data_IF_017707396230
#
_entry.id   IF_017707396230
#
_cell.length_a   1.000
_cell.length_b   1.000
_cell.length_c   1.000
_cell.angle_alpha   90.00
_cell.angle_beta   90.00
_cell.angle_gamma   90.00
#
_symmetry.space_group_name_H-M   'P 1'
#
loop_
_entity.id
_entity.type
_entity.pdbx_description
1 polymer ?
#
# COMPACT_ATOMS: atom_id res chain seq x y z
N UNK A 1 -25.67 8.08 -9.02
CA UNK A 1 -24.61 6.94 -8.10
C UNK A 1 -24.38 5.85 -9.27
N UNK A 2 -25.41 5.16 -9.44
CA UNK A 2 -25.24 4.17 -10.68
C UNK A 2 -24.09 4.02 -12.03
N UNK A 3 -23.97 5.24 -12.60
CA UNK A 3 -23.52 5.83 -13.52
C UNK A 3 -21.61 5.86 -13.41
N UNK A 4 -21.35 6.42 -12.21
CA UNK A 4 -20.31 6.82 -11.45
C UNK A 4 -19.62 4.93 -11.23
N UNK A 5 -20.17 4.05 -10.86
CA UNK A 5 -19.75 2.51 -10.38
C UNK A 5 -19.90 1.88 -11.77
N UNK A 6 -20.90 2.23 -12.78
CA UNK A 6 -20.23 1.49 -13.94
C UNK A 6 -19.27 2.23 -14.76
N UNK A 7 -18.88 3.35 -14.84
CA UNK A 7 -17.57 4.25 -15.37
C UNK A 7 -16.75 3.76 -14.84
N UNK A 8 -16.70 3.50 -13.44
CA UNK A 8 -15.44 2.97 -12.96
C UNK A 8 -15.13 1.57 -12.77
N UNK A 9 -16.04 0.72 -13.12
CA UNK A 9 -15.82 -0.96 -13.09
C UNK A 9 -15.44 -1.07 -14.71
N UNK A 10 -15.79 -0.19 -15.93
CA UNK A 10 -15.62 -0.45 -17.49
C UNK A 10 -14.26 0.37 -17.63
N UNK A 11 -14.17 1.84 -16.73
CA UNK A 11 -12.24 2.17 -16.94
C UNK A 11 -11.63 1.17 -16.10
N UNK A 12 -11.99 0.63 -15.07
CA UNK A 12 -10.77 -0.53 -14.57
C UNK A 12 -10.59 -1.57 -15.07
N UNK A 13 -11.58 -1.67 -15.72
CA UNK A 13 -11.75 -3.33 -16.54
C UNK A 13 -10.77 -2.77 -17.69
N UNK A 14 -10.74 -1.85 -18.55
CA UNK A 14 -9.81 -1.53 -19.84
C UNK A 14 -8.68 -0.96 -19.22
N UNK A 15 -8.17 -0.51 -18.30
CA UNK A 15 -6.96 -0.74 -17.40
C UNK A 15 -6.02 -1.96 -17.03
N UNK A 16 -7.16 -3.14 -16.46
CA UNK A 16 -7.13 -3.98 -16.64
C UNK A 16 -6.70 -4.98 -17.49
N UNK A 17 -7.14 -5.32 -18.32
CA UNK A 17 -6.99 -5.57 -19.54
C UNK A 17 -5.32 -5.12 -20.46
N UNK A 18 -5.25 -3.76 -20.63
CA UNK A 18 -4.28 -2.88 -20.73
C UNK A 18 -2.91 -3.64 -20.28
N UNK A 19 -3.19 -4.18 -18.54
CA UNK A 19 -2.01 -4.30 -18.06
C UNK A 19 -1.53 -5.43 -17.89
N UNK A 20 -2.79 -6.66 -18.27
CA UNK A 20 -2.73 -8.10 -18.51
C UNK A 20 -1.94 -8.42 -19.73
N UNK A 21 -2.10 -7.85 -20.81
CA UNK A 21 -1.65 -7.81 -22.08
C UNK A 21 0.37 -7.85 -22.19
N UNK A 22 0.06 -6.34 -21.42
CA UNK A 22 1.60 -6.15 -21.13
C UNK A 22 2.41 -7.09 -20.18
N UNK A 23 1.40 -7.61 -19.41
CA UNK A 23 2.34 -8.04 -18.19
C UNK A 23 2.82 -9.92 -18.46
N UNK A 24 1.70 -10.36 -19.64
CA UNK A 24 1.99 -11.85 -20.63
C UNK A 24 2.99 -11.71 -21.36
N UNK A 25 2.89 -10.00 -22.33
CA UNK A 25 3.78 -10.40 -23.59
C UNK A 25 5.32 -9.86 -22.65
N UNK A 26 5.60 -9.16 -21.61
CA UNK A 26 6.91 -8.54 -20.92
C UNK A 26 7.22 -9.25 -19.73
N UNK A 27 6.53 -10.65 -19.32
CA UNK A 27 6.47 -11.11 -18.08
C UNK A 27 8.27 -11.99 -17.92
N UNK A 28 8.75 -12.27 -19.08
CA UNK A 28 10.08 -13.04 -19.05
C UNK A 28 11.48 -11.62 -18.96
N UNK A 29 10.61 -10.94 -20.34
CA UNK A 29 11.74 -9.63 -19.92
C UNK A 29 11.86 -8.77 -18.76
N UNK A 30 10.99 -8.66 -18.16
CA UNK A 30 10.65 -7.59 -16.93
C UNK A 30 11.65 -8.80 -15.67
N UNK A 31 11.40 -10.25 -15.87
CA UNK A 31 12.58 -10.97 -14.68
C UNK A 31 13.58 -10.87 -15.44
N UNK A 32 13.69 -10.62 -16.61
CA UNK A 32 15.65 -11.07 -17.01
C UNK A 32 15.78 -9.88 -16.28
N UNK A 33 14.97 -8.35 -16.57
CA UNK A 33 15.76 -7.32 -16.28
C UNK A 33 16.15 -7.40 -14.72
N UNK A 34 15.31 -7.64 -13.58
CA UNK A 34 16.02 -7.59 -12.76
C UNK A 34 16.57 -9.15 -12.16
N UNK A 35 17.56 -9.12 -12.99
CA UNK A 35 18.17 -10.46 -12.52
C UNK A 35 18.63 -11.36 -11.86
N UNK A 36 17.01 -12.00 -12.62
CA UNK A 36 16.57 -13.10 -11.85
C UNK A 36 17.60 -14.12 -12.06
N UNK A 37 18.06 -15.35 -11.20
CA UNK A 37 18.75 -16.16 -11.80
C UNK A 37 18.09 -17.72 -12.68
N UNK A 38 18.62 -18.17 -13.69
CA UNK A 38 18.44 -19.01 -14.06
C UNK A 38 17.64 -19.94 -13.51
N UNK A 39 17.85 -20.60 -12.63
CA UNK A 39 17.26 -21.93 -11.15
C UNK A 39 15.83 -21.61 -10.99
N UNK A 40 15.57 -20.44 -10.98
CA UNK A 40 14.16 -19.73 -10.03
C UNK A 40 13.05 -18.82 -11.30
N UNK A 41 13.60 -19.16 -12.53
CA UNK A 41 12.92 -18.10 -13.90
C UNK A 41 12.02 -18.56 -13.98
N UNK A 42 11.84 -19.94 -14.43
CA UNK A 42 10.49 -21.42 -15.17
C UNK A 42 9.59 -21.07 -13.92
N UNK A 43 10.13 -20.95 -12.17
CA UNK A 43 9.01 -21.04 -11.05
C UNK A 43 8.60 -19.69 -11.30
N UNK A 44 9.31 -18.64 -11.10
CA UNK A 44 8.79 -16.97 -10.94
C UNK A 44 7.98 -16.97 -12.39
N UNK A 45 7.82 -17.17 -13.28
CA UNK A 45 7.78 -16.99 -14.59
C UNK A 45 6.33 -17.57 -14.34
N UNK A 46 5.83 -19.03 -13.77
CA UNK A 46 4.54 -19.49 -13.68
C UNK A 46 3.75 -18.90 -12.40
N UNK A 47 4.39 -18.76 -11.56
CA UNK A 47 3.67 -18.04 -10.24
C UNK A 47 3.35 -16.40 -11.55
N UNK A 48 4.08 -15.54 -11.92
CA UNK A 48 3.85 -14.00 -12.40
C UNK A 48 3.05 -14.28 -13.14
N UNK A 49 2.56 -15.71 -14.02
CA UNK A 49 1.79 -15.51 -15.42
C UNK A 49 -0.04 -16.00 -14.89
N UNK A 50 0.39 -16.71 -13.80
CA UNK A 50 -1.24 -16.97 -12.56
C UNK A 50 -1.36 -15.65 -11.86
N UNK A 51 -0.43 -15.02 -11.74
CA UNK A 51 -1.09 -13.30 -10.71
C UNK A 51 -1.36 -12.36 -11.84
N UNK A 52 -0.68 -12.44 -12.78
CA UNK A 52 -1.18 -11.88 -14.08
C UNK A 52 -3.02 -11.83 -14.29
N UNK A 53 -3.22 -13.30 -14.61
CA UNK A 53 -4.78 -14.02 -14.69
C UNK A 53 -5.38 -13.48 -13.26
N UNK A 54 -4.88 -13.41 -12.67
CA UNK A 54 -5.80 -13.10 -11.27
C UNK A 54 -5.78 -11.15 -11.21
N UNK A 55 -5.60 -10.56 -12.16
CA UNK A 55 -5.21 -8.80 -11.88
C UNK A 55 -6.98 -8.49 -11.80
N UNK A 56 -7.71 -9.30 -12.80
CA UNK A 56 -9.58 -8.76 -12.74
C UNK A 56 -9.59 -8.87 -11.40
N UNK A 57 -9.96 -10.32 -10.92
CA UNK A 57 -10.26 -10.20 -9.46
C UNK A 57 -9.65 -9.33 -8.21
N UNK A 58 -8.60 -8.96 -8.42
CA UNK A 58 -7.68 -8.09 -7.80
C UNK A 58 -8.51 -6.72 -7.70
N UNK A 59 -8.68 -6.44 -9.15
CA UNK A 59 -8.93 -5.03 -9.59
C UNK A 59 -10.55 -4.87 -8.91
N UNK A 60 -11.33 -5.79 -9.36
CA UNK A 60 -12.69 -5.43 -9.18
C UNK A 60 -12.88 -5.19 -8.08
N UNK A 61 -12.26 -6.25 -7.00
CA UNK A 61 -12.71 -6.44 -5.67
C UNK A 61 -12.05 -5.07 -4.68
N UNK A 62 -10.78 -4.33 -5.69
CA UNK A 62 -10.54 -3.06 -4.37
C UNK A 62 -12.06 -1.84 -5.26
N UNK A 63 -12.02 -2.30 -6.53
CA UNK A 63 -13.34 -1.10 -6.30
C UNK A 63 -14.38 -1.50 -6.18
N UNK A 64 -14.70 -2.76 -5.42
CA UNK A 64 -15.72 -2.92 -4.82
C UNK A 64 -15.84 -2.43 -3.57
N UNK A 65 -15.07 -2.72 -2.78
CA UNK A 65 -13.67 -2.19 -1.69
C UNK A 65 -13.92 -0.57 -1.15
N UNK A 66 -13.38 -0.20 -2.15
CA UNK A 66 -13.55 1.73 -2.60
C UNK A 66 -15.39 1.77 -2.55
N UNK A 67 -15.96 1.13 -3.46
CA UNK A 67 -17.54 1.75 -3.67
C UNK A 67 -18.53 1.38 -2.19
N UNK A 68 -18.08 0.26 -1.05
CA UNK A 68 -18.65 0.01 0.19
C UNK A 68 -17.48 1.32 1.26
N UNK A 69 -16.51 1.86 0.80
CA UNK A 69 -15.85 2.31 1.77
C UNK A 69 -16.62 4.06 1.69
N UNK A 70 -16.49 4.18 0.31
CA UNK A 70 -16.92 5.28 -0.21
C UNK A 70 -18.59 5.54 0.45
N UNK A 71 -19.34 4.95 0.46
CA UNK A 71 -21.05 4.45 0.91
C UNK A 71 -20.83 4.31 2.19
N UNK A 72 -19.72 4.46 3.13
CA UNK A 72 -19.28 4.68 4.86
C UNK A 72 -19.70 3.21 5.54
N UNK A 73 -19.69 2.01 4.89
CA UNK A 73 -19.49 0.58 4.60
C UNK A 73 -17.89 0.17 4.89
N UNK A 74 -17.19 -0.11 5.90
CA UNK A 74 -16.04 -0.96 6.71
C UNK A 74 -16.13 -2.05 6.39
N UNK A 75 -17.41 -2.33 7.25
CA UNK A 75 -17.61 -3.64 8.21
C UNK A 75 -17.82 -5.12 6.83
N UNK A 76 -18.53 -4.33 5.37
CA UNK A 76 -18.18 -5.66 4.83
C UNK A 76 -17.07 -5.93 3.61
N UNK A 77 -15.99 -5.00 3.51
CA UNK A 77 -15.17 -5.47 3.00
C UNK A 77 -13.87 -5.93 3.95
N UNK A 78 -14.35 -6.01 5.33
CA UNK A 78 -13.23 -6.30 6.22
C UNK A 78 -13.95 -8.03 6.55
N UNK A 79 -15.39 -8.03 6.34
CA UNK A 79 -15.95 -9.72 6.19
C UNK A 79 -15.06 -10.59 4.96
N UNK A 80 -15.25 -9.86 3.99
CA UNK A 80 -15.10 -10.53 2.96
C UNK A 80 -13.15 -10.57 2.74
N UNK A 81 -12.76 -9.67 3.43
CA UNK A 81 -11.10 -10.04 3.69
C UNK A 81 -10.61 -10.97 4.33
N UNK A 82 -11.47 -10.90 5.42
CA UNK A 82 -11.36 -11.88 6.95
C UNK A 82 -11.34 -13.48 6.43
N UNK A 83 -12.84 -13.56 5.44
CA UNK A 83 -13.23 -14.90 5.31
C UNK A 83 -11.82 -15.38 4.12
N UNK A 84 -11.54 -14.38 3.02
CA UNK A 84 -10.79 -14.44 2.08
C UNK A 84 -9.38 -15.16 2.48
N UNK A 85 -9.19 -14.02 3.42
CA UNK A 85 -7.09 -14.75 3.79
C UNK A 85 -7.52 -16.05 4.51
N UNK A 86 -8.67 -16.15 5.37
CA UNK A 86 -8.66 -17.45 5.89
C UNK A 86 -8.66 -18.73 5.24
N UNK A 87 -9.81 -18.61 4.07
CA UNK A 87 -10.08 -19.53 3.41
C UNK A 87 -8.61 -19.39 2.41
N UNK A 88 -7.59 -18.57 2.33
CA UNK A 88 -6.63 -19.01 1.61
C UNK A 88 -5.60 -19.32 2.18
N UNK A 89 -5.30 -19.26 3.24
CA UNK A 89 -4.27 -20.17 4.49
C UNK A 89 -5.07 -21.51 4.50
N UNK A 90 -6.04 -21.96 4.20
CA UNK A 90 -6.77 -23.45 4.10
C UNK A 90 -5.99 -23.76 2.58
N UNK A 91 -6.42 -23.35 1.39
CA UNK A 91 -6.06 -23.49 0.65
C UNK A 91 -4.45 -23.60 -0.20
N UNK A 92 -3.67 -22.64 0.69
CA UNK A 92 -2.01 -22.69 0.81
C UNK A 92 -1.57 -24.34 1.33
N UNK A 93 -2.59 -24.65 2.91
CA UNK A 93 -1.85 -25.62 3.10
C UNK A 93 -2.81 -26.90 2.36
N UNK A 94 -3.46 -26.92 1.67
CA UNK A 94 -3.88 -28.22 0.82
C UNK A 94 -2.99 -28.12 -0.58
N UNK A 95 -3.29 -26.95 -1.12
CA UNK A 95 -2.00 -27.11 -2.89
C UNK A 95 -0.93 -27.55 -2.05
N UNK A 96 0.10 -26.57 -1.57
CA UNK A 96 1.11 -27.12 -1.02
C UNK A 96 1.50 -28.27 -0.17
N UNK A 97 0.89 -28.69 0.89
CA UNK A 97 1.59 -30.09 1.01
C UNK A 97 0.62 -31.13 0.94
N UNK A 98 -0.53 -30.60 0.27
CA UNK A 98 -1.54 -32.30 -0.02
C UNK A 98 -1.02 -32.50 -1.09
N UNK A 99 -1.42 -31.69 -2.43
CA UNK A 99 -1.41 -31.88 -3.39
C UNK A 99 0.59 -31.41 -4.12
N UNK A 100 1.86 -30.82 -3.17
CA UNK A 100 2.65 -31.06 -3.73
C UNK A 100 2.76 -29.78 -4.88
N UNK A 101 2.13 -29.21 -4.99
CA UNK A 101 1.77 -28.05 -5.98
C UNK A 101 3.10 -26.92 -6.30
N UNK A 102 4.02 -27.11 -4.87
CA UNK A 102 5.21 -26.03 -4.61
C UNK A 102 4.78 -24.42 -5.18
N UNK A 103 5.31 -23.92 -5.63
CA UNK A 103 5.26 -22.38 -5.65
C UNK A 103 3.71 -22.27 -6.43
N UNK A 104 3.59 -23.37 -7.87
CA UNK A 104 2.25 -23.08 -8.17
C UNK A 104 1.07 -22.99 -7.25
N UNK A 105 1.02 -23.80 -6.51
CA UNK A 105 -0.14 -24.14 -5.43
C UNK A 105 -0.28 -23.07 -4.86
N UNK A 106 0.45 -22.45 -4.57
CA UNK A 106 0.46 -21.19 -3.47
C UNK A 106 -0.21 -20.00 -4.37
N UNK A 107 -0.32 -20.14 -6.06
CA UNK A 107 -0.49 -19.02 -6.67
C UNK A 107 -1.85 -19.60 -7.03
N UNK A 108 -2.50 -20.48 -7.25
CA UNK A 108 -4.01 -20.84 -7.82
C UNK A 108 -4.56 -20.68 -6.24
N UNK A 109 -4.04 -21.01 -4.94
CA UNK A 109 -4.94 -20.40 -4.22
C UNK A 109 -5.51 -19.61 -3.97
N UNK A 110 -4.22 -18.18 -4.20
CA UNK A 110 -4.44 -16.96 -4.27
C UNK A 110 -6.01 -16.57 -5.33
N UNK A 111 -5.14 -17.00 -6.41
CA UNK A 111 -6.23 -16.72 -7.50
C UNK A 111 -7.95 -16.95 -7.40
N UNK A 112 -7.92 -18.55 -6.73
CA UNK A 112 -9.19 -19.25 -6.33
C UNK A 112 -10.04 -18.37 -5.16
N UNK A 113 -8.92 -17.78 -4.04
CA UNK A 113 -9.83 -16.87 -3.22
C UNK A 113 -9.97 -15.25 -3.58
N UNK A 114 -9.22 -14.88 -4.24
CA UNK A 114 -9.47 -13.55 -5.14
C UNK A 114 -10.65 -13.69 -6.09
N UNK A 115 -10.91 -14.66 -6.61
CA UNK A 115 -12.00 -14.93 -7.72
C UNK A 115 -13.20 -14.66 -6.50
N UNK A 116 -13.29 -15.80 -5.98
CA UNK A 116 -14.46 -15.96 -5.02
C UNK A 116 -15.07 -14.74 -4.19
N UNK A 117 -13.79 -13.93 -3.53
CA UNK A 117 -14.18 -12.64 -2.86
C UNK A 117 -14.79 -11.50 -3.66
N UNK A 118 -13.72 -11.46 -4.92
CA UNK A 118 -14.14 -10.45 -6.14
C UNK A 118 -15.36 -10.91 -6.69
N UNK A 119 -16.33 -12.02 -7.17
CA UNK A 119 -17.47 -12.17 -7.23
C UNK A 119 -18.73 -11.87 -6.27
N UNK A 120 -18.30 -11.96 -4.92
CA UNK A 120 -19.50 -11.91 -3.54
C UNK A 120 -19.09 -10.38 -3.68
N UNK A 121 -18.24 -10.05 -3.84
CA UNK A 121 -18.07 -8.57 -3.27
C UNK A 121 -18.96 -7.77 -4.51
N UNK A 122 -18.80 -7.87 -5.33
CA UNK A 122 -19.66 -7.68 -6.52
C UNK A 122 -20.95 -7.80 -6.39
N UNK A 123 -21.39 -8.98 -6.27
CA UNK A 123 -23.11 -9.45 -6.10
C UNK A 123 -23.28 -8.59 -5.11
N UNK A 124 -22.75 -8.23 -4.46
CA UNK A 124 -23.18 -7.57 -3.26
C UNK A 124 -23.28 -5.88 -3.66
N UNK A 125 -22.26 -5.73 -4.26
CA UNK A 125 -22.36 -4.07 -4.84
C UNK A 125 -23.44 -3.82 -5.92
N UNK A 126 -24.12 -5.41 -6.61
CA UNK A 126 -25.26 -4.81 -7.21
C UNK A 126 -26.57 -5.10 -6.66
N UNK A 127 -26.36 -5.73 -5.99
CA UNK A 127 -27.63 -5.77 -4.62
C UNK A 127 -28.16 -4.52 -4.24
N UNK A 128 -26.93 -3.75 -3.77
CA UNK A 128 -27.28 -2.02 -3.21
C UNK A 128 -27.56 -1.47 -4.07
N UNK A 129 -26.68 -1.28 -4.84
CA UNK A 129 -27.18 -0.66 -6.53
C UNK A 129 -28.73 -0.79 -6.42
N UNK A 130 -28.90 -2.23 -6.72
CA UNK A 130 -30.44 -2.32 -7.21
C UNK A 130 -32.04 -1.64 -6.30
N UNK A 131 -31.70 -1.18 -4.98
CA UNK A 131 -32.21 -0.37 -4.33
C UNK A 131 -32.52 1.22 -4.92
N UNK A 132 -31.73 1.67 -5.75
CA UNK A 132 -31.60 2.83 -5.90
C UNK A 132 -32.32 3.11 -7.71
N UNK A 133 -33.65 3.28 -7.65
CA UNK A 133 -34.75 3.70 -8.59
C UNK A 133 -33.90 4.39 -9.13
N UNK A 134 -32.76 4.68 -10.30
CA UNK A 134 -32.52 5.93 -11.40
C UNK A 134 -32.11 5.31 -12.78
N UNK A 135 -32.73 5.83 -13.68
CA UNK A 135 -32.26 6.11 -15.28
C UNK A 135 -30.84 5.97 -14.84
N UNK A 136 -29.62 5.62 -15.51
CA UNK A 136 -28.48 5.70 -15.45
C UNK A 136 -27.74 5.69 -16.85
N UNK A 137 -26.72 6.24 -17.38
CA UNK A 137 -26.17 6.13 -18.30
C UNK A 137 -24.69 4.97 -17.88
N UNK A 138 -24.60 4.55 -18.91
CA UNK A 138 -23.49 3.07 -18.83
C UNK A 138 -21.98 3.52 -18.48
N UNK A 139 -21.92 5.17 -19.12
CA UNK A 139 -20.42 5.44 -19.50
C UNK A 139 -20.60 7.21 -19.36
N UNK A 140 -19.62 7.36 -18.56
CA UNK A 140 -19.83 9.24 -18.60
C UNK A 140 -18.21 9.56 -18.55
N UNK A 141 -17.82 10.24 -20.04
CA UNK A 141 -16.50 10.72 -19.67
C UNK A 141 -16.25 11.70 -18.55
N UNK A 142 -17.38 12.56 -18.41
CA UNK A 142 -16.89 13.96 -17.40
C UNK A 142 -16.59 13.08 -16.12
N UNK A 143 -16.94 11.93 -15.71
CA UNK A 143 -16.90 11.24 -14.51
C UNK A 143 -15.74 10.37 -14.41
N UNK A 144 -15.54 10.03 -15.67
CA UNK A 144 -14.14 9.23 -15.67
C UNK A 144 -12.87 10.84 -15.81
N UNK A 145 -13.02 11.64 -16.76
CA UNK A 145 -12.25 12.75 -15.63
C UNK A 145 -12.02 13.16 -14.38
N UNK A 146 -13.26 13.42 -13.80
CA UNK A 146 -12.85 13.50 -12.39
C UNK A 146 -12.25 12.22 -11.71
N UNK A 147 -12.59 11.54 -11.70
CA UNK A 147 -11.95 10.36 -11.47
C UNK A 147 -10.61 10.39 -11.39
N UNK A 148 -10.17 10.21 -13.26
CA UNK A 148 -8.80 10.46 -13.68
C UNK A 148 -7.54 11.38 -12.80
N UNK A 149 -8.42 12.63 -12.64
CA UNK A 149 -7.81 13.89 -11.86
C UNK A 149 -7.14 13.61 -10.44
N UNK A 150 -7.73 12.49 -9.97
CA UNK A 150 -7.40 11.48 -8.28
C UNK A 150 -7.10 10.73 -8.67
N UNK A 151 -6.80 9.81 -9.02
CA UNK A 151 -6.93 8.17 -9.38
C UNK A 151 -4.67 8.40 -10.64
N UNK A 152 -4.97 9.31 -11.66
CA UNK A 152 -3.59 9.42 -12.32
C UNK A 152 -2.69 9.49 -11.17
N UNK A 153 -2.67 10.68 -10.37
CA UNK A 153 -1.78 11.13 -9.68
C UNK A 153 -1.26 10.06 -8.74
N UNK A 154 -2.51 9.61 -8.13
CA UNK A 154 -2.05 8.30 -7.41
C UNK A 154 -1.24 7.18 -7.35
N UNK A 155 -1.82 6.63 -8.74
CA UNK A 155 -1.10 5.82 -9.37
C UNK A 155 0.97 5.92 -9.94
N UNK A 156 0.70 7.31 -10.33
CA UNK A 156 2.36 7.82 -10.54
C UNK A 156 2.99 7.92 -8.82
N UNK A 157 2.00 8.37 -8.62
CA UNK A 157 3.19 8.43 -6.96
C UNK A 157 3.21 7.04 -6.00
N UNK A 158 2.55 6.29 -6.31
CA UNK A 158 2.92 4.60 -5.67
C UNK A 158 3.40 4.28 -6.85
N UNK A 159 3.78 3.99 -8.05
CA UNK A 159 4.98 3.45 -8.96
C UNK A 159 6.21 4.06 -8.35
N UNK A 160 6.02 5.63 -8.01
CA UNK A 160 7.54 6.12 -7.94
C UNK A 160 7.85 5.69 -6.23
N UNK A 161 6.80 5.51 -5.53
CA UNK A 161 7.31 4.65 -3.92
C UNK A 161 8.16 3.83 -4.24
N UNK A 162 7.36 2.70 -5.24
CA UNK A 162 7.56 1.28 -5.72
C UNK A 162 9.06 1.21 -6.30
N UNK A 163 9.52 2.38 -7.18
CA UNK A 163 10.51 2.44 -7.69
C UNK A 163 11.72 2.91 -6.61
N UNK A 164 11.15 3.89 -6.08
CA UNK A 164 12.27 4.43 -4.88
C UNK A 164 12.57 3.28 -4.13
N UNK A 165 11.70 1.96 -3.49
CA UNK A 165 12.15 0.81 -2.84
C UNK A 165 13.46 0.28 -3.33
N UNK A 166 12.84 -0.34 -4.53
CA UNK A 166 13.92 -1.06 -5.52
C UNK A 166 14.85 -0.13 -5.63
N UNK A 167 15.52 1.05 -5.76
CA UNK A 167 16.63 1.70 -5.56
C UNK A 167 17.44 1.54 -4.42
N UNK A 168 16.56 1.59 -3.10
CA UNK A 168 17.15 1.40 -1.60
C UNK A 168 17.29 0.29 -1.84
N UNK A 169 16.48 -0.71 -2.29
CA UNK A 169 16.70 -2.34 -2.02
C UNK A 169 18.21 -2.81 -2.85
N UNK A 170 18.52 -2.31 -4.07
CA UNK A 170 19.91 -2.26 -4.74
C UNK A 170 20.69 -2.03 -4.07
N UNK A 171 20.59 -0.41 -3.48
CA UNK A 171 22.12 0.05 -2.59
C UNK A 171 22.34 -0.44 -1.54
N UNK A 172 21.56 -1.76 -0.55
CA UNK A 172 21.54 -2.64 0.30
C UNK A 172 22.63 -3.64 0.43
N UNK A 173 21.93 -4.70 -1.45
CA UNK A 173 22.31 -5.83 -1.65
C UNK A 173 23.95 -5.09 -1.75
N UNK A 174 24.23 -4.44 -2.13
CA UNK A 174 25.73 -4.33 -2.59
C UNK A 174 26.87 -4.13 -0.74
N UNK A 175 25.81 -4.59 0.10
CA UNK A 175 26.61 -4.82 1.51
C UNK A 175 26.42 -6.22 1.53
N UNK A 176 26.04 -7.16 0.93
CA UNK A 176 26.68 -8.68 1.19
C UNK A 176 25.50 -9.42 1.58
N UNK A 177 24.88 -10.66 1.29
CA UNK A 177 24.25 -11.35 1.76
C UNK A 177 22.99 -11.28 3.21
N UNK A 178 24.35 -11.08 4.05
CA UNK A 178 23.44 -11.02 5.40
C UNK A 178 22.88 -9.75 5.55
N UNK A 179 23.41 -8.59 5.22
CA UNK A 179 22.90 -7.61 5.53
C UNK A 179 21.43 -7.50 4.91
N UNK A 180 21.20 -7.56 3.34
CA UNK A 180 20.57 -8.23 3.10
C UNK A 180 18.90 -8.50 3.20
N UNK A 181 19.63 -9.92 3.93
CA UNK A 181 18.78 -11.03 4.64
C UNK A 181 17.99 -10.13 5.98
N UNK A 182 18.83 -9.41 6.94
CA UNK A 182 18.32 -8.39 8.17
C UNK A 182 17.88 -7.35 7.68
N UNK A 183 18.02 -6.92 6.59
CA UNK A 183 17.24 -5.69 6.32
C UNK A 183 15.57 -6.58 5.84
N UNK A 184 15.78 -7.44 5.05
CA UNK A 184 14.10 -7.67 4.28
C UNK A 184 13.09 -8.12 5.09
N UNK A 185 13.90 -8.63 6.40
CA UNK A 185 13.32 -9.13 8.24
C UNK A 185 12.94 -8.19 8.52
N UNK A 186 13.64 -6.81 8.60
CA UNK A 186 13.27 -5.43 9.60
C UNK A 186 12.20 -5.34 8.25
N UNK A 187 12.33 -5.37 7.16
CA UNK A 187 11.21 -4.25 5.99
C UNK A 187 9.65 -4.96 6.45
N UNK A 188 10.02 -6.09 6.48
CA UNK A 188 8.32 -7.13 6.37
C UNK A 188 7.33 -6.38 8.05
N UNK A 189 8.40 -6.47 9.01
CA UNK A 189 8.01 -5.73 10.34
C UNK A 189 7.87 -4.37 10.40
N UNK A 190 8.43 -3.14 9.28
CA UNK A 190 8.12 -2.09 9.15
C UNK A 190 6.67 -1.84 8.27
N UNK A 191 6.25 -3.05 7.09
CA UNK A 191 5.63 -2.63 6.68
C UNK A 191 4.08 -3.40 7.31
N UNK A 192 3.96 -4.06 8.06
CA UNK A 192 2.91 -4.80 9.30
C UNK A 192 2.55 -2.77 9.82
N UNK A 193 3.57 -1.72 10.31
CA UNK A 193 3.15 -0.83 10.50
C UNK A 193 2.26 0.42 9.74
N UNK A 194 3.59 0.60 8.69
CA UNK A 194 3.33 1.58 7.57
C UNK A 194 1.54 1.14 6.80
N UNK A 195 1.96 -0.24 6.79
CA UNK A 195 0.27 -0.17 6.40
C UNK A 195 -0.76 -0.24 6.98
N UNK A 196 -0.70 -0.35 8.43
CA UNK A 196 -1.60 0.24 9.40
C UNK A 196 -1.88 1.09 9.21
N UNK A 197 -0.95 2.11 9.01
CA UNK A 197 -0.66 3.74 9.19
C UNK A 197 -1.73 4.16 7.97
N UNK A 198 -1.31 3.61 6.45
CA UNK A 198 -1.99 4.05 5.71
C UNK A 198 -3.54 3.24 4.97
N UNK A 199 -3.96 2.26 5.90
CA UNK A 199 -5.17 1.60 6.23
C UNK A 199 -5.89 3.19 6.90
N UNK A 200 -5.67 3.17 8.35
CA UNK A 200 -6.12 4.13 8.92
C UNK A 200 -6.20 5.74 7.82
N UNK A 201 -5.12 6.05 6.93
CA UNK A 201 -5.37 7.12 6.41
C UNK A 201 -6.37 7.09 5.61
N UNK A 202 -6.38 6.16 4.62
CA UNK A 202 -7.63 5.45 3.52
C UNK A 202 -9.00 5.95 4.57
N UNK A 203 -9.42 5.53 5.24
CA UNK A 203 -10.10 6.16 6.16
C UNK A 203 -10.40 7.37 6.62
N UNK A 204 -9.67 8.05 6.51
CA UNK A 204 -9.84 9.43 7.34
C UNK A 204 -9.99 10.13 5.85
N UNK A 205 -8.93 9.69 4.57
CA UNK A 205 -9.45 10.35 3.38
C UNK A 205 -10.64 10.14 2.92
N UNK A 206 -11.79 8.68 3.20
CA UNK A 206 -12.74 8.60 3.03
C UNK A 206 -14.11 9.88 3.55
N UNK A 207 -13.35 9.74 5.38
CA UNK A 207 -14.00 10.65 6.14
C UNK A 207 -14.43 12.24 5.58
N UNK A 208 -12.94 11.93 5.04
CA UNK A 208 -12.80 14.16 4.83
C UNK A 208 -13.72 14.14 3.50
N UNK A 209 -13.58 13.25 2.54
CA UNK A 209 -14.52 13.15 1.47
C UNK A 209 -15.67 13.86 1.66
N UNK A 210 -16.52 12.77 2.77
CA UNK A 210 -17.74 12.74 2.85
C UNK A 210 -18.17 13.77 3.29
N UNK A 211 -17.64 14.26 4.44
CA UNK A 211 -17.67 15.80 5.20
C UNK A 211 -17.57 16.63 4.66
N UNK A 212 -17.09 16.77 3.20
CA UNK A 212 -16.46 18.25 2.53
C UNK A 212 -17.64 18.36 2.09
N UNK A 213 -18.30 16.87 1.33
CA UNK A 213 -19.34 16.53 0.62
C UNK A 213 -20.52 17.40 1.11
N UNK A 214 -20.70 17.40 2.59
CA UNK A 214 -21.88 17.78 3.34
C UNK A 214 -21.62 18.97 3.71
N UNK A 215 -20.84 19.28 3.18
CA UNK A 215 -20.26 20.88 4.19
C UNK A 215 -19.44 21.11 5.62
N UNK A 216 -19.24 19.79 6.15
CA UNK A 216 -19.28 20.14 7.09
C UNK A 216 -17.79 19.43 7.91
N UNK A 217 -17.24 21.03 7.55
CA UNK A 217 -15.26 21.00 7.65
C UNK A 217 -14.90 20.95 9.24
N UNK A 218 -15.96 21.61 9.91
CA UNK A 218 -15.69 21.21 11.39
C UNK A 218 -15.41 19.84 11.32
N UNK A 219 -15.98 18.77 11.29
CA UNK A 219 -16.19 17.41 11.64
C UNK A 219 -14.92 16.98 10.87
N UNK A 220 -14.00 17.16 9.91
CA UNK A 220 -12.40 16.67 9.23
C UNK A 220 -11.40 17.30 10.29
N UNK A 221 -11.64 18.48 11.18
CA UNK A 221 -10.63 18.73 12.26
C UNK A 221 -10.88 17.49 13.54
N UNK A 222 -12.12 17.52 13.84
CA UNK A 222 -12.28 16.10 14.74
C UNK A 222 -11.99 15.49 14.32
N UNK A 223 -12.18 14.98 13.14
CA UNK A 223 -11.31 13.63 12.30
C UNK A 223 -9.76 13.33 12.18
N UNK A 224 -9.24 14.57 12.13
CA UNK A 224 -8.23 14.17 12.16
C UNK A 224 -7.56 14.17 13.80
N UNK A 225 -7.87 14.49 14.50
CA UNK A 225 -7.46 15.01 16.05
C UNK A 225 -8.00 13.51 17.05
N UNK A 226 -8.94 12.49 16.21
CA UNK A 226 -9.21 11.35 16.71
C UNK A 226 -8.19 10.53 15.97
N UNK A 227 -8.13 10.53 14.46
CA UNK A 227 -6.98 10.17 13.74
C UNK A 227 -5.75 10.10 14.39
N UNK A 228 -5.04 11.16 15.00
CA UNK A 228 -4.05 11.00 15.59
C UNK A 228 -3.92 9.93 16.62
N UNK A 229 -5.27 10.31 17.23
CA UNK A 229 -5.02 9.44 18.74
C UNK A 229 -5.31 7.79 18.62
N UNK A 230 -6.26 7.74 17.74
CA UNK A 230 -6.21 6.11 17.25
C UNK A 230 -4.37 5.78 16.44
N UNK A 231 -4.07 6.96 15.68
CA UNK A 231 -3.07 6.15 15.34
C UNK A 231 -1.39 6.00 16.22
N UNK A 232 -1.21 7.32 17.22
CA UNK A 232 -0.31 7.21 18.54
C UNK A 232 -0.87 5.83 19.12
N UNK A 233 -1.86 5.52 20.08
CA UNK A 233 -2.41 4.37 20.66
C UNK A 233 -1.94 2.91 19.45
N UNK A 234 -1.93 3.04 18.44
CA UNK A 234 -1.37 2.15 17.45
C UNK A 234 0.35 1.88 17.53
N UNK A 235 0.90 2.97 17.37
CA UNK A 235 2.21 2.96 17.40
C UNK A 235 3.29 3.43 18.09
N UNK A 236 2.67 3.73 19.50
CA UNK A 236 3.48 3.55 20.69
C UNK A 236 3.42 2.34 21.00
N UNK A 237 3.22 1.09 21.28
CA UNK A 237 3.10 -0.11 21.57
C UNK A 237 3.76 -0.70 20.54
N UNK A 238 3.86 -0.67 19.13
CA UNK A 238 5.50 -0.98 18.11
C UNK A 238 6.33 -0.30 18.18
N UNK A 239 6.70 0.97 18.79
CA UNK A 239 7.49 1.17 18.82
C UNK A 239 8.54 0.69 20.20
N UNK A 240 7.67 0.40 21.41
CA UNK A 240 7.79 -0.04 22.66
C UNK A 240 8.59 -1.09 22.24
N UNK A 241 7.41 -2.49 21.47
CA UNK A 241 8.04 -4.11 21.33
C UNK A 241 9.26 -3.79 20.64
N UNK A 242 9.50 -2.75 19.32
CA UNK A 242 10.73 -2.86 18.86
C UNK A 242 11.43 -2.59 19.24
N UNK A 243 11.80 -1.92 20.02
CA UNK A 243 12.72 -1.19 20.59
C UNK A 243 13.29 -1.76 21.97
N UNK A 244 12.31 -3.04 22.64
CA UNK A 244 12.35 -4.10 23.54
C UNK A 244 12.94 -5.54 22.57
N UNK A 245 11.97 -5.80 22.14
CA UNK A 245 12.20 -7.10 21.69
C UNK A 245 12.42 -7.30 19.96
N UNK A 246 13.44 -6.50 19.40
CA UNK A 246 13.53 -5.93 17.96
C UNK A 246 14.09 -7.32 17.38
N UNK A 247 15.28 -8.05 18.57
CA UNK A 247 16.03 -8.73 17.99
C UNK A 247 15.05 -10.63 18.17
N UNK A 248 14.68 -10.84 18.95
CA UNK A 248 13.53 -11.94 19.03
C UNK A 248 12.61 -11.94 17.58
N UNK A 249 12.64 -10.81 17.62
CA UNK A 249 10.99 -10.55 15.77
C UNK A 249 11.85 -10.92 14.79
N UNK A 250 12.94 -10.40 14.62
CA UNK A 250 13.87 -10.31 13.54
C UNK A 250 14.18 -11.58 13.27
N UNK A 251 14.89 -12.69 14.27
CA UNK A 251 15.00 -14.25 14.19
C UNK A 251 13.48 -15.02 14.08
N UNK A 252 13.21 -14.75 14.02
CA UNK A 252 11.33 -15.34 13.75
C UNK A 252 11.34 -15.19 12.12
N UNK A 253 11.95 -14.34 11.39
CA UNK A 253 12.02 -14.53 10.02
C UNK A 253 13.01 -14.82 9.36
N UNK A 254 14.03 -14.82 9.93
CA UNK A 254 15.54 -15.79 9.09
C UNK A 254 15.62 -16.61 9.33
N UNK A 255 16.03 -18.11 8.94
CA UNK A 255 15.76 -19.42 9.08
C UNK A 255 17.69 -19.39 9.24
N UNK A 256 18.11 -20.07 10.75
CA UNK A 256 19.59 -19.67 11.04
C UNK A 256 20.45 -18.70 10.53
N UNK A 257 19.78 -17.58 11.65
CA UNK A 257 20.23 -16.06 11.36
C UNK A 257 22.29 -16.02 11.49
N UNK A 258 22.56 -15.45 10.25
CA UNK A 258 23.93 -14.83 10.78
C UNK A 258 23.90 -13.56 11.96
N UNK A 259 24.60 -13.64 13.16
CA UNK A 259 24.94 -12.58 14.03
C UNK A 259 25.05 -11.10 13.20
N UNK A 260 25.36 -11.05 11.49
CA UNK A 260 25.57 -9.76 10.67
C UNK A 260 23.50 -9.31 10.86
N UNK A 261 23.07 -10.23 9.82
CA UNK A 261 22.07 -10.46 9.52
C UNK A 261 20.84 -10.22 10.56
N UNK A 262 20.95 -10.14 12.44
CA UNK A 262 20.24 -10.10 12.89
C UNK A 262 20.42 -8.79 13.60
N UNK A 263 21.74 -8.00 13.62
CA UNK A 263 22.24 -7.14 13.99
C UNK A 263 22.10 -5.90 13.13
N UNK A 264 22.07 -6.49 12.18
CA UNK A 264 21.48 -5.37 10.52
C UNK A 264 19.81 -5.08 11.05
N UNK A 265 19.50 -5.86 10.98
CA UNK A 265 17.43 -5.80 11.34
C UNK A 265 17.58 -4.98 12.69
N UNK A 266 18.50 -5.45 13.55
CA UNK A 266 17.88 -4.89 14.80
C UNK A 266 18.34 -3.38 14.67
N UNK A 267 19.43 -2.91 14.47
CA UNK A 267 19.62 -1.57 13.96
C UNK A 267 19.05 -0.87 12.89
N UNK A 268 18.48 -1.47 11.93
CA UNK A 268 17.14 -0.62 11.03
C UNK A 268 15.94 -0.72 12.18
N UNK A 269 15.42 -0.82 12.78
CA UNK A 269 14.34 -1.21 13.55
C UNK A 269 14.83 0.13 14.81
N UNK A 270 15.33 -0.22 15.18
CA UNK A 270 15.70 0.61 16.19
C UNK A 270 16.10 2.33 16.17
N UNK A 271 16.26 2.78 14.80
CA UNK A 271 16.89 3.85 13.85
C UNK A 271 15.05 4.36 13.44
N UNK A 272 14.51 3.42 13.00
CA UNK A 272 13.20 3.62 12.04
C UNK A 272 11.89 3.96 13.32
N UNK A 273 11.79 2.89 13.91
CA UNK A 273 10.63 2.63 14.47
C UNK A 273 10.52 4.12 15.48
N UNK A 274 11.20 4.84 16.13
CA UNK A 274 10.72 5.90 17.06
C UNK A 274 10.36 6.92 16.06
N UNK A 275 10.23 7.02 14.80
CA UNK A 275 9.80 8.01 13.66
C UNK A 275 8.96 7.69 13.13
N UNK A 276 8.34 6.37 13.62
CA UNK A 276 7.20 6.43 13.17
C UNK A 276 5.79 7.45 14.16
N UNK A 277 6.20 7.45 15.09
CA UNK A 277 5.63 8.40 15.62
C UNK A 277 5.17 10.37 15.00
N UNK A 278 6.35 10.31 14.26
CA UNK A 278 6.40 11.69 13.12
C UNK A 278 5.75 11.13 11.96
N UNK A 279 5.85 10.16 11.64
CA UNK A 279 5.44 9.64 9.84
C UNK A 279 4.15 9.57 9.72
N UNK A 280 3.42 9.23 11.08
CA UNK A 280 2.10 8.82 11.06
C UNK A 280 0.92 10.35 11.14
N UNK A 281 1.58 11.52 11.59
CA UNK A 281 1.14 12.75 11.45
C UNK A 281 1.06 13.35 10.07
N UNK A 282 2.21 12.88 9.09
CA UNK A 282 2.64 12.93 7.63
C UNK A 282 1.10 11.99 6.92
N UNK A 283 1.20 10.79 7.66
CA UNK A 283 0.19 9.94 6.77
C UNK A 283 -1.21 10.22 6.87
N UNK A 284 -1.65 11.00 8.30
CA UNK A 284 -3.08 11.81 8.47
C UNK A 284 -3.03 12.54 7.30
N UNK A 285 -1.94 13.63 7.28
CA UNK A 285 -1.90 15.04 7.04
C UNK A 285 -2.06 15.01 4.92
N UNK A 286 -1.52 14.14 4.67
CA UNK A 286 -1.79 13.54 3.30
C UNK A 286 -3.31 13.36 3.16
N UNK A 287 -3.66 12.01 3.77
CA UNK A 287 -5.15 11.47 3.74
C UNK A 287 -6.02 12.57 3.77
N UNK A 288 -5.96 13.44 4.76
CA UNK A 288 -6.82 15.10 4.33
C UNK A 288 -6.29 15.72 3.32
N UNK A 289 -5.45 15.61 2.79
CA UNK A 289 -5.04 16.28 1.49
C UNK A 289 -5.82 16.27 0.33
N UNK A 290 -5.56 14.19 -0.03
CA UNK A 290 -6.11 13.58 -1.05
C UNK A 290 -7.54 13.55 -0.63
N UNK A 291 -8.31 13.50 0.22
CA UNK A 291 -9.58 13.68 0.72
C UNK A 291 -10.14 14.89 -0.09
N UNK A 292 -9.33 15.61 -0.05
CA UNK A 292 -10.02 17.12 0.06
C UNK A 292 -9.46 17.58 -1.87
N UNK A 293 -9.05 16.75 -2.13
CA UNK A 293 -8.69 17.05 -3.81
C UNK A 293 -7.81 17.35 -4.11
N UNK A 294 -6.79 17.99 -2.47
CA UNK A 294 -5.26 18.57 -3.12
C UNK A 294 -3.97 17.92 -3.79
N UNK A 295 -4.70 17.56 -4.72
CA UNK A 295 -3.39 16.22 -5.34
C UNK A 295 -2.42 17.06 -5.53
N UNK A 296 -2.13 18.06 -6.09
CA UNK A 296 -0.71 18.82 -6.14
C UNK A 296 0.33 18.52 -4.89
N UNK A 297 -0.82 19.29 -3.87
CA UNK A 297 0.09 19.40 -2.67
C UNK A 297 0.56 18.18 -2.20
N UNK A 298 -0.17 16.94 -2.04
CA UNK A 298 0.46 15.94 -1.75
C UNK A 298 1.29 15.22 -2.69
N UNK A 299 0.81 15.27 -4.05
CA UNK A 299 2.04 14.65 -4.66
C UNK A 299 3.68 15.78 -4.79
N UNK A 300 4.01 16.56 -4.20
CA UNK A 300 5.04 17.26 -3.95
C UNK A 300 5.43 17.17 -2.81
N UNK A 301 4.60 16.59 -1.57
CA UNK A 301 4.72 16.50 -0.35
C UNK A 301 5.40 14.70 -0.21
N UNK A 302 4.86 13.87 -1.38
CA UNK A 302 5.57 12.77 -1.56
C UNK A 302 6.51 12.75 -2.45
N UNK A 303 7.01 13.24 -3.65
CA UNK A 303 8.03 13.50 -3.96
C UNK A 303 9.31 13.99 -3.62
N UNK A 304 8.81 14.90 -2.55
CA UNK A 304 9.89 15.12 -1.80
C UNK A 304 10.53 14.66 -0.75
N UNK A 305 9.59 13.18 -0.23
CA UNK A 305 9.78 12.54 0.98
C UNK A 305 10.90 11.56 -0.18
N UNK A 306 10.60 10.77 -1.27
CA UNK A 306 11.35 10.16 -2.27
C UNK A 306 12.47 10.41 -2.46
N UNK A 307 12.81 11.95 -3.49
CA UNK A 307 13.91 12.15 -3.27
C UNK A 307 14.81 12.44 -2.59
N UNK A 308 14.51 12.71 -1.34
CA UNK A 308 15.14 13.35 0.03
C UNK A 308 15.54 11.97 0.77
N UNK A 309 14.94 10.84 0.24
CA UNK A 309 15.26 9.63 0.97
C UNK A 309 15.89 8.63 0.26
N UNK A 310 15.44 8.39 -1.19
CA UNK A 310 16.87 7.95 -2.27
C UNK A 310 17.65 8.76 -2.34
N UNK A 311 17.70 10.26 -2.53
CA UNK A 311 19.30 10.81 -2.38
C UNK A 311 20.06 10.67 -1.39
N UNK A 312 19.60 10.61 -0.21
CA UNK A 312 20.37 10.64 1.10
C UNK A 312 20.74 9.11 1.53
N UNK A 313 20.10 8.11 0.82
CA UNK A 313 20.63 6.64 1.39
C UNK A 313 21.75 6.65 0.26
N UNK A 314 21.65 7.36 -1.41
CA UNK A 314 22.74 7.19 -1.91
C UNK A 314 24.32 7.73 -1.37
N UNK A 315 23.80 9.36 -1.42
CA UNK A 315 25.01 9.86 -0.51
C UNK A 315 25.50 9.30 0.94
N UNK A 316 24.54 8.94 1.73
CA UNK A 316 24.37 8.59 3.01
C UNK A 316 25.77 7.44 3.06
N UNK A 317 25.09 6.30 2.24
CA UNK A 317 25.76 4.75 2.38
C UNK A 317 27.29 4.83 1.67
N UNK A 318 27.57 6.32 1.49
CA UNK A 318 29.04 6.35 0.79
C UNK A 318 30.01 6.56 2.41
N UNK A 319 28.96 7.57 3.52
CA UNK A 319 30.21 7.80 4.64
C UNK A 319 30.00 6.90 5.51
N UNK A 320 29.09 6.58 5.70
CA UNK A 320 28.51 5.90 7.13
C UNK A 320 28.05 4.46 6.90
N UNK A 321 27.98 3.64 5.61
CA UNK A 321 28.03 2.63 5.31
C UNK A 321 26.30 2.34 5.54
N UNK A 322 25.63 0.69 5.94
CA UNK A 322 24.45 0.48 6.30
C UNK A 322 23.45 1.19 7.25
N UNK A 323 24.20 2.26 8.01
CA UNK A 323 23.99 3.35 8.74
C UNK A 323 23.43 4.52 7.92
N UNK A 324 24.05 4.66 7.07
CA UNK A 324 23.71 5.86 6.32
C UNK A 324 22.08 5.75 5.64
N UNK A 325 22.01 4.44 5.14
CA UNK A 325 20.46 4.01 4.73
C UNK A 325 19.79 4.12 5.58
N UNK A 326 20.13 3.66 6.67
CA UNK A 326 18.33 3.81 7.72
C UNK A 326 18.35 5.04 8.13
N UNK A 327 19.24 5.78 7.96
CA UNK A 327 18.97 7.73 9.04
C UNK A 327 18.24 8.38 7.36
N UNK A 328 18.26 7.92 6.30
CA UNK A 328 17.82 8.49 5.24
C UNK A 328 16.16 8.60 5.32
N UNK A 329 15.46 7.23 6.44
CA UNK A 329 14.19 7.10 6.06
C UNK A 329 13.67 8.30 7.53
N UNK A 330 14.05 8.26 8.72
CA UNK A 330 13.93 9.29 9.37
C UNK A 330 13.56 10.56 9.26
N UNK A 331 15.03 10.99 8.40
CA UNK A 331 15.05 12.05 7.73
C UNK A 331 14.18 12.67 6.83
N UNK A 332 13.81 12.01 6.11
CA UNK A 332 12.58 12.23 4.86
C UNK A 332 11.66 12.25 5.73
N UNK A 333 11.27 11.22 6.60
CA UNK A 333 9.71 11.32 7.33
C UNK A 333 9.05 12.69 8.11
N UNK A 334 10.81 13.04 8.51
CA UNK A 334 10.88 14.42 9.69
C UNK A 334 10.49 15.59 8.56
N UNK A 335 11.30 15.66 7.63
CA UNK A 335 11.16 16.98 6.27
C UNK A 335 9.78 16.59 5.70
N UNK A 336 9.30 15.51 5.35
CA UNK A 336 7.82 15.42 4.32
C UNK A 336 7.28 15.38 5.46
N UNK A 337 6.96 15.20 6.77
CA UNK A 337 5.44 15.74 7.89
C UNK A 337 5.69 17.18 7.83
N UNK A 338 6.90 17.52 8.25
CA UNK A 338 6.92 19.23 8.54
C UNK A 338 6.19 19.87 7.06
N UNK A 339 6.59 19.63 6.03
CA UNK A 339 5.93 19.74 4.80
C UNK A 339 3.79 19.82 4.36
N UNK A 340 4.15 18.08 4.92
CA UNK A 340 2.74 17.86 4.87
C UNK A 340 1.50 19.01 5.60
N UNK A 341 2.07 18.94 6.97
CA UNK A 341 1.50 19.62 8.03
C UNK A 341 1.60 20.76 7.38
N UNK A 342 2.51 21.94 6.75
CA UNK A 342 2.32 23.27 6.57
C UNK A 342 1.08 23.24 5.24
N UNK A 343 1.33 22.31 4.42
CA UNK A 343 0.13 22.22 3.55
C UNK A 343 -1.51 21.77 4.14
N UNK A 344 -1.71 21.13 5.22
CA UNK A 344 -2.77 21.01 5.80
C UNK A 344 -3.13 22.28 6.09
N UNK A 345 -2.37 23.08 6.71
CA UNK A 345 -2.97 24.55 7.66
C UNK A 345 -3.29 25.32 6.76
N UNK A 346 -2.58 25.47 5.50
CA UNK A 346 -2.58 26.04 4.08
C UNK A 346 -3.81 25.84 3.07
N UNK A 347 -3.88 24.63 3.17
CA UNK A 347 -4.77 23.92 1.99
C UNK A 347 -6.19 24.23 2.83
N UNK A 348 -6.50 23.89 4.25
CA UNK A 348 -7.35 24.40 5.09
C UNK A 348 -7.94 25.55 5.16
N UNK A 349 -6.94 26.91 5.09
CA UNK A 349 -7.39 28.23 5.23
C UNK A 349 -7.81 28.10 3.64
N UNK A 350 -7.53 27.99 3.06
CA UNK A 350 -8.44 28.45 1.27
C UNK A 350 -9.90 27.88 1.28
N UNK A 351 -10.29 27.24 2.11
CA UNK A 351 -11.22 26.12 2.08
C UNK A 351 -12.34 26.75 3.41
N UNK A 352 -11.92 27.39 4.26
CA UNK A 352 -12.84 27.82 5.50
C UNK A 352 -12.96 29.66 4.78
N UNK A 353 -12.78 30.24 3.90
CA UNK A 353 -12.50 31.37 3.26
C UNK A 353 -13.32 31.57 2.09
#
# INVERSE_FOLDING_TARGET
MKTTVSTTLIASGVLCLILMILGLVFCKQLLLLINTPEEILEDSMLYLNIYIYSLPFVFYYNVATGIFSALGDSKTPFIFLACSSLANIGMDILFVKTFSMGVSGVAWATFICQGVSCVLSLIVVFIRLNKFKEKHQLFSFDILKKIAIIAIPSILQQSFISVGNIIIQGAVNSFGSSVTAGYSAAVKLNNLVVTSLTTLGNGVSNYTSQNLGAKKIERVKEGFKAGLIIVFSLCVPFVLLYTLCGGSLIDIFIRNPSIEATETGKQFLYIVSPFYLIVCIKFLSDSILRGSGLMKEFMIDTFVDLILRVGLALILSKSLQTIGIWLSWPIGWVVATILSFLFYKKGYSKKTC
#
